data_IF_617266727955
#
_entry.id   IF_617266727955
#
_cell.length_a   1.000
_cell.length_b   1.000
_cell.length_c   1.000
_cell.angle_alpha   90.00
_cell.angle_beta   90.00
_cell.angle_gamma   90.00
#
_symmetry.space_group_name_H-M   'P 1'
#
loop_
_entity.id
_entity.type
_entity.pdbx_description
1 polymer ?
#
# COMPACT_ATOMS: atom_id res chain seq x y z
N UNK A 1 -35.61 0.78 23.66
CA UNK A 1 -34.13 1.07 23.39
C UNK A 1 -33.67 0.42 22.48
N UNK A 2 -33.13 1.27 21.56
CA UNK A 2 -32.44 1.11 20.43
C UNK A 2 -31.79 -0.37 20.46
N UNK A 3 -31.78 -1.21 19.16
CA UNK A 3 -31.08 -2.91 19.44
C UNK A 3 -29.56 -2.21 19.30
N UNK A 4 -29.23 -2.94 20.85
CA UNK A 4 -27.59 -3.07 21.07
C UNK A 4 -26.91 -3.46 19.98
N UNK A 5 -27.57 -4.46 19.06
CA UNK A 5 -26.64 -4.70 17.73
C UNK A 5 -26.39 -3.24 17.02
N UNK A 6 -27.46 -2.59 16.58
CA UNK A 6 -27.41 -1.31 15.73
C UNK A 6 -26.71 -0.50 16.59
N UNK A 7 -26.46 -0.10 17.19
CA UNK A 7 -25.86 1.07 18.54
C UNK A 7 -24.37 0.54 18.07
N UNK A 8 -23.69 -0.70 18.63
CA UNK A 8 -22.95 -1.51 18.16
C UNK A 8 -22.25 -1.00 16.80
N UNK A 9 -23.04 -1.90 16.00
CA UNK A 9 -22.52 -1.43 14.18
C UNK A 9 -22.92 0.33 14.08
N UNK A 10 -23.44 1.50 14.45
CA UNK A 10 -23.27 2.90 14.56
C UNK A 10 -21.91 3.22 15.30
N UNK A 11 -21.25 2.64 16.29
CA UNK A 11 -19.86 3.07 17.06
C UNK A 11 -19.37 2.91 15.71
N UNK A 12 -19.26 1.09 15.40
CA UNK A 12 -18.24 1.06 14.71
C UNK A 12 -18.06 1.79 13.69
N UNK A 13 -18.90 2.22 12.85
CA UNK A 13 -19.00 2.92 11.66
C UNK A 13 -18.38 4.25 12.06
N UNK A 14 -18.59 5.16 12.97
CA UNK A 14 -18.08 6.30 13.77
C UNK A 14 -16.24 6.14 13.97
N UNK A 15 -16.08 4.87 14.32
CA UNK A 15 -14.75 4.53 14.34
C UNK A 15 -14.50 4.42 16.04
N UNK A 16 -15.39 4.35 16.87
CA UNK A 16 -15.87 4.71 18.09
C UNK A 16 -15.64 3.11 18.97
N UNK A 17 -14.41 2.28 18.66
CA UNK A 17 -13.92 0.93 18.25
C UNK A 17 -14.56 0.71 20.43
N UNK A 18 -14.17 1.17 21.18
CA UNK A 18 -14.54 0.79 22.42
C UNK A 18 -15.80 0.82 22.96
N UNK A 19 -16.58 1.72 22.59
CA UNK A 19 -17.91 1.71 22.54
C UNK A 19 -18.85 0.28 21.65
N UNK A 20 -18.11 0.34 20.60
CA UNK A 20 -18.19 -1.05 19.36
C UNK A 20 -17.81 -2.02 20.24
N UNK A 21 -17.03 -2.29 21.14
CA UNK A 21 -16.91 -3.65 21.75
C UNK A 21 -17.66 -3.36 22.98
N UNK A 22 -18.33 -2.48 23.50
CA UNK A 22 -19.11 -2.58 24.60
C UNK A 22 -20.05 -2.86 24.34
N UNK A 23 -20.85 -2.64 23.64
CA UNK A 23 -22.13 -2.68 23.42
C UNK A 23 -22.46 -3.67 22.63
N UNK A 24 -21.21 -4.25 21.65
CA UNK A 24 -21.61 -5.79 20.94
C UNK A 24 -21.49 -7.14 22.24
N UNK A 25 -20.44 -6.85 23.19
CA UNK A 25 -20.44 -7.36 24.18
C UNK A 25 -22.11 -7.78 24.97
N UNK A 26 -22.33 -6.92 25.84
CA UNK A 26 -23.76 -6.12 25.90
C UNK A 26 -24.63 -6.87 25.27
N UNK A 27 -24.81 -7.17 24.09
CA UNK A 27 -25.71 -7.57 23.24
C UNK A 27 -25.43 -9.20 23.29
N UNK A 28 -24.66 -9.67 23.31
CA UNK A 28 -24.13 -11.33 23.63
C UNK A 28 -24.30 -11.72 24.93
N UNK A 29 -24.62 -10.73 25.80
CA UNK A 29 -24.87 -11.31 27.31
C UNK A 29 -26.31 -12.66 27.41
N UNK A 30 -27.22 -12.30 26.51
CA UNK A 30 -28.90 -12.81 26.93
C UNK A 30 -28.47 -13.72 25.54
N UNK A 31 -28.04 -14.13 24.81
CA UNK A 31 -27.83 -15.25 23.74
C UNK A 31 -26.76 -14.96 22.83
N UNK A 32 -26.60 -16.13 21.96
CA UNK A 32 -25.62 -16.03 20.61
C UNK A 32 -26.10 -14.98 19.11
N UNK A 33 -25.62 -13.82 19.13
CA UNK A 33 -25.86 -13.35 17.87
C UNK A 33 -25.15 -13.00 16.85
N UNK A 34 -25.12 -13.41 15.62
CA UNK A 34 -24.31 -13.50 14.54
C UNK A 34 -23.54 -12.03 14.37
N UNK A 35 -24.11 -11.37 13.71
CA UNK A 35 -24.28 -9.64 13.72
C UNK A 35 -23.47 -9.31 14.72
N UNK A 36 -23.80 -9.37 16.13
CA UNK A 36 -22.90 -8.86 17.61
C UNK A 36 -21.39 -9.42 17.15
N UNK A 37 -21.42 -10.45 17.01
CA UNK A 37 -19.87 -11.69 17.23
C UNK A 37 -18.83 -11.16 15.88
N UNK A 38 -19.79 -10.59 14.99
CA UNK A 38 -19.22 -10.14 13.61
C UNK A 38 -18.85 -8.82 14.16
N UNK A 39 -19.39 -7.73 14.43
CA UNK A 39 -19.18 -6.11 15.33
C UNK A 39 -17.97 -6.25 16.08
N UNK A 40 -18.34 -7.52 17.11
CA UNK A 40 -17.11 -7.19 18.08
C UNK A 40 -16.04 -7.84 17.39
N UNK A 41 -16.29 -8.95 16.77
CA UNK A 41 -14.67 -9.68 16.28
C UNK A 41 -14.18 -7.94 15.38
N UNK A 42 -15.04 -7.34 14.72
CA UNK A 42 -14.16 -6.44 14.13
C UNK A 42 -13.36 -5.01 14.76
N UNK A 43 -14.20 -4.93 15.81
CA UNK A 43 -13.72 -3.79 16.82
C UNK A 43 -12.65 -4.14 17.27
N UNK A 44 -12.03 -6.00 18.13
CA UNK A 44 -10.99 -6.60 18.29
C UNK A 44 -10.02 -6.29 17.24
N UNK A 45 -9.77 -6.52 16.67
CA UNK A 45 -9.24 -6.58 14.89
C UNK A 45 -8.56 -5.36 15.26
N UNK A 46 -9.46 -4.44 14.96
CA UNK A 46 -9.19 -2.75 14.31
C UNK A 46 -8.32 -2.04 15.41
N UNK A 47 -8.46 -2.05 17.43
CA UNK A 47 -7.73 -2.46 17.85
C UNK A 47 -6.62 -3.55 18.08
N UNK A 48 -6.47 -3.87 17.30
CA UNK A 48 -4.99 -4.73 17.35
C UNK A 48 -4.77 -5.57 18.13
N UNK A 49 -6.10 -6.47 18.13
CA UNK A 49 -6.16 -7.84 19.44
C UNK A 49 -7.20 -8.55 18.64
N UNK A 50 -5.89 -8.96 17.79
CA UNK A 50 -6.31 -10.27 16.45
C UNK A 50 -6.55 -11.84 17.03
N UNK A 51 -5.89 -11.76 18.12
CA UNK A 51 -6.20 -13.18 19.02
C UNK A 51 -7.62 -13.43 19.29
N UNK A 52 -8.09 -12.15 20.01
CA UNK A 52 -9.14 -11.96 20.67
C UNK A 52 -10.33 -12.11 19.56
N UNK A 53 -10.35 -11.17 18.48
CA UNK A 53 -11.19 -11.41 17.74
C UNK A 53 -11.38 -12.99 16.76
N UNK A 54 -10.22 -13.60 16.86
CA UNK A 54 -10.13 -14.86 16.12
C UNK A 54 -11.10 -16.07 17.03
N UNK A 55 -11.11 -15.75 18.61
CA UNK A 55 -11.26 -16.53 19.17
C UNK A 55 -13.02 -16.65 19.60
N UNK A 56 -13.58 -14.98 19.15
CA UNK A 56 -14.87 -14.58 19.13
C UNK A 56 -15.06 -14.94 17.82
N UNK A 57 -14.67 -15.23 16.52
CA UNK A 57 -15.24 -15.34 15.41
C UNK A 57 -15.21 -17.24 15.28
N UNK A 58 -14.25 -17.95 16.05
CA UNK A 58 -14.36 -19.70 16.19
C UNK A 58 -15.31 -19.91 16.90
N UNK A 59 -16.15 -19.11 17.89
CA UNK A 59 -17.61 -19.42 18.59
C UNK A 59 -18.75 -19.88 17.40
N UNK A 60 -18.58 -19.49 15.86
CA UNK A 60 -19.85 -19.70 15.12
C UNK A 60 -19.16 -21.09 14.43
N UNK A 61 -20.53 -22.29 14.51
CA UNK A 61 -20.66 -22.74 13.37
C UNK A 61 -20.67 -22.87 12.00
N UNK A 62 -19.81 -23.17 11.32
CA UNK A 62 -19.96 -22.75 9.74
C UNK A 62 -20.44 -24.19 9.21
N UNK A 63 -21.64 -25.07 10.00
CA UNK A 63 -21.87 -26.06 9.06
C UNK A 63 -23.62 -25.53 9.07
N UNK A 64 -24.16 -24.56 9.70
CA UNK A 64 -26.01 -24.64 9.91
C UNK A 64 -25.45 -23.36 9.07
N UNK A 65 -24.71 -22.13 8.30
CA UNK A 65 -25.27 -21.45 8.05
C UNK A 65 -25.50 -21.05 6.53
N UNK A 66 -26.71 -20.43 5.76
CA UNK A 66 -26.57 -20.13 4.90
C UNK A 66 -25.20 -19.75 4.06
N UNK A 67 -25.62 -19.60 2.47
CA UNK A 67 -24.38 -18.65 1.57
C UNK A 67 -23.78 -17.57 2.26
N UNK A 68 -25.18 -16.64 2.70
CA UNK A 68 -24.66 -15.15 3.06
C UNK A 68 -24.23 -15.15 4.29
N UNK A 69 -24.61 -15.55 5.33
CA UNK A 69 -23.81 -15.89 6.59
C UNK A 69 -22.24 -16.14 6.49
N UNK A 70 -22.56 -17.59 5.76
CA UNK A 70 -21.17 -18.09 5.75
C UNK A 70 -20.41 -17.18 5.03
N UNK A 71 -20.70 -16.20 3.88
CA UNK A 71 -19.42 -15.36 3.57
C UNK A 71 -19.79 -13.99 4.35
N UNK A 72 -20.40 -13.45 5.05
CA UNK A 72 -20.21 -12.66 6.17
C UNK A 72 -19.39 -12.91 7.59
N UNK A 73 -19.40 -14.07 7.82
CA UNK A 73 -18.53 -14.65 8.98
C UNK A 73 -17.17 -15.30 7.94
N UNK A 74 -17.17 -15.64 6.72
CA UNK A 74 -15.81 -16.18 6.44
C UNK A 74 -14.71 -14.89 6.05
N UNK A 75 -15.13 -13.93 5.67
CA UNK A 75 -14.97 -12.84 5.07
C UNK A 75 -13.72 -12.10 6.48
N UNK A 76 -14.75 -11.41 7.26
CA UNK A 76 -13.42 -11.41 8.83
C UNK A 76 -12.67 -12.31 9.04
N UNK A 77 -13.41 -13.17 9.57
CA UNK A 77 -12.49 -14.26 9.78
C UNK A 77 -11.21 -14.82 8.54
N UNK A 78 -11.09 -14.42 7.66
CA UNK A 78 -9.84 -14.33 6.93
C UNK A 78 -8.72 -13.56 6.30
N UNK A 79 -9.35 -12.39 6.74
CA UNK A 79 -9.07 -10.87 6.73
C UNK A 79 -8.18 -10.99 8.23
N UNK A 80 -8.77 -11.30 9.28
CA UNK A 80 -8.07 -11.39 10.79
C UNK A 80 -6.74 -12.22 10.42
N UNK A 81 -7.30 -13.29 9.64
CA UNK A 81 -5.86 -14.16 9.93
C UNK A 81 -4.99 -14.18 9.05
N UNK A 82 -5.07 -13.38 7.77
CA UNK A 82 -4.37 -12.72 6.85
C UNK A 82 -3.07 -11.52 7.39
N UNK A 83 -3.86 -10.69 8.33
CA UNK A 83 -3.21 -9.43 8.34
C UNK A 83 -3.13 -9.36 9.86
N UNK A 84 -3.80 -9.75 10.91
CA UNK A 84 -3.74 -9.74 12.25
C UNK A 84 -3.00 -10.80 12.82
N UNK A 85 -3.16 -12.01 12.25
CA UNK A 85 -2.19 -13.36 12.74
C UNK A 85 -1.09 -13.33 11.98
N UNK A 86 -1.10 -12.91 11.06
CA UNK A 86 -0.03 -12.79 10.05
C UNK A 86 -0.06 -14.93 9.70
N UNK A 87 -0.76 -14.88 9.11
CA UNK A 87 -1.01 -16.16 8.40
C UNK A 87 -1.50 -16.15 6.90
N UNK A 88 -1.51 -15.53 6.09
CA UNK A 88 -1.88 -15.41 4.06
C UNK A 88 -1.94 -16.44 3.81
N UNK A 89 -1.02 -17.52 3.71
CA UNK A 89 -1.28 -18.68 3.11
C UNK A 89 -2.49 -20.02 3.82
N UNK A 90 -2.49 -19.71 4.91
CA UNK A 90 -3.92 -20.35 5.52
C UNK A 90 -4.69 -20.04 5.46
N UNK A 91 -5.21 -18.17 5.93
CA UNK A 91 -6.08 -17.55 5.06
C UNK A 91 -6.76 -17.36 3.89
N UNK A 92 -5.78 -17.62 2.90
CA UNK A 92 -6.12 -17.72 1.40
C UNK A 92 -6.60 -19.33 1.04
N UNK A 93 -5.79 -20.44 1.59
CA UNK A 93 -6.68 -21.58 1.90
C UNK A 93 -7.94 -21.90 2.19
N UNK A 94 -7.91 -21.09 3.41
CA UNK A 94 -9.26 -21.17 4.37
C UNK A 94 -10.48 -20.61 3.30
N UNK A 95 -10.10 -19.48 2.56
CA UNK A 95 -11.04 -18.63 1.73
C UNK A 95 -11.58 -19.36 0.51
N UNK A 96 -10.62 -20.14 -0.40
CA UNK A 96 -10.35 -21.16 -1.33
C UNK A 96 -11.65 -22.10 -0.84
N UNK A 97 -11.49 -22.95 0.16
CA UNK A 97 -11.94 -24.13 1.05
C UNK A 97 -14.03 -23.90 1.01
N UNK A 98 -13.96 -22.44 1.04
CA UNK A 98 -15.00 -21.56 1.38
C UNK A 98 -15.73 -21.52 0.39
N UNK A 99 -15.09 -20.65 -1.03
CA UNK A 99 -15.14 -20.47 -2.34
C UNK A 99 -15.80 -21.87 -3.15
N UNK A 100 -15.13 -23.01 -2.60
CA UNK A 100 -15.89 -24.39 -3.29
C UNK A 100 -17.09 -24.67 -2.84
N UNK A 101 -17.75 -24.41 -1.75
CA UNK A 101 -19.27 -24.86 -1.10
C UNK A 101 -20.22 -23.57 -1.07
N UNK A 102 -20.02 -22.52 -2.11
CA UNK A 102 -21.01 -21.54 -2.38
C UNK A 102 -21.23 -21.50 -3.79
N UNK A 103 -23.09 -21.13 -4.21
CA UNK A 103 -23.38 -21.09 -5.22
C UNK A 103 -22.69 -20.03 -6.58
N UNK A 104 -22.64 -18.88 -5.22
CA UNK A 104 -22.00 -17.47 -5.81
C UNK A 104 -20.47 -17.36 -4.77
N UNK A 105 -19.67 -16.96 -5.43
CA UNK A 105 -18.27 -16.71 -4.52
C UNK A 105 -17.57 -15.12 -4.80
N UNK A 106 -18.29 -14.15 -5.49
CA UNK A 106 -17.51 -12.97 -6.35
C UNK A 106 -17.32 -12.64 -5.29
N UNK A 107 -17.77 -12.18 -3.51
CA UNK A 107 -17.60 -11.48 -2.93
C UNK A 107 -16.09 -12.18 -2.12
N UNK A 108 -16.02 -13.47 -2.27
CA UNK A 108 -14.74 -13.78 -1.86
C UNK A 108 -13.83 -13.86 -2.95
N UNK A 109 -14.15 -13.83 -4.10
CA UNK A 109 -12.76 -13.75 -5.20
C UNK A 109 -12.83 -12.03 -5.13
N UNK A 110 -13.19 -11.28 -4.71
CA UNK A 110 -12.77 -9.54 -4.66
C UNK A 110 -11.74 -9.66 -3.30
N UNK A 111 -11.91 -10.55 -1.96
CA UNK A 111 -11.18 -10.21 -1.24
C UNK A 111 -9.69 -11.52 -1.51
N UNK A 112 -10.03 -12.42 -2.26
CA UNK A 112 -9.10 -13.11 -2.48
C UNK A 112 -7.70 -12.11 -3.17
N UNK A 113 -8.95 -11.29 -4.41
CA UNK A 113 -7.89 -10.38 -5.11
C UNK A 113 -6.87 -9.32 -4.10
N UNK A 114 -7.36 -9.22 -3.16
CA UNK A 114 -6.79 -8.29 -1.79
C UNK A 114 -5.97 -8.84 -1.30
N UNK A 115 -5.85 -10.05 -1.22
CA UNK A 115 -4.76 -11.16 -0.76
C UNK A 115 -3.90 -11.22 -1.66
N UNK A 116 -3.68 -11.44 -2.89
CA UNK A 116 -3.28 -11.49 -4.27
C UNK A 116 -2.46 -10.37 -4.46
N UNK A 117 -3.07 -9.52 -4.39
CA UNK A 117 -2.17 -8.10 -4.38
C UNK A 117 -0.71 -7.60 -3.13
N UNK A 118 -1.68 -8.14 -1.95
CA UNK A 118 -0.76 -7.71 -0.59
C UNK A 118 0.54 -8.71 -0.70
N UNK A 119 0.03 -9.82 -1.10
CA UNK A 119 0.64 -10.82 -1.09
C UNK A 119 2.33 -10.70 -2.22
N UNK A 120 1.89 -9.96 -3.24
CA UNK A 120 2.71 -9.46 -4.24
C UNK A 120 2.83 -9.88 -5.47
N UNK A 121 1.51 -10.09 -5.84
CA UNK A 121 0.99 -11.08 -7.11
C UNK A 121 0.22 -9.95 -7.78
N UNK A 122 0.28 -8.80 -8.33
CA UNK A 122 -0.60 -7.60 -8.44
C UNK A 122 -1.64 -8.17 -10.30
N UNK A 123 -0.15 -8.83 -10.87
CA UNK A 123 -0.71 -9.35 -12.20
C UNK A 123 -2.39 -10.66 -11.76
N UNK A 124 -1.84 -11.35 -10.99
CA UNK A 124 -2.82 -12.06 -10.39
C UNK A 124 -4.42 -12.06 -9.89
N UNK A 125 -4.04 -10.55 -9.16
CA UNK A 125 -4.96 -9.90 -8.71
C UNK A 125 -5.82 -8.59 -9.94
N UNK A 126 -5.26 -8.52 -10.78
CA UNK A 126 -5.95 -7.76 -11.87
C UNK A 126 -6.83 -9.12 -12.66
N UNK A 127 -6.20 -10.44 -12.79
CA UNK A 127 -6.85 -11.52 -13.30
C UNK A 127 -8.59 -11.99 -12.54
N UNK A 128 -7.87 -11.74 -11.62
CA UNK A 128 -9.10 -12.55 -10.27
C UNK A 128 -10.20 -11.12 -10.32
N UNK A 129 -10.06 -9.69 -10.47
CA UNK A 129 -10.64 -8.27 -10.34
C UNK A 129 -11.30 -8.65 -12.01
N UNK A 130 -11.05 -8.64 -13.11
CA UNK A 130 -11.18 -8.58 -14.02
C UNK A 130 -12.82 -9.40 -14.20
N UNK A 131 -12.80 -10.80 -13.19
CA UNK A 131 -13.92 -11.74 -13.35
C UNK A 131 -14.70 -11.36 -12.14
N UNK A 132 -14.43 -10.32 -11.42
CA UNK A 132 -15.06 -9.76 -11.00
C UNK A 132 -16.21 -8.89 -11.29
N UNK A 133 -15.13 -7.83 -11.87
CA UNK A 133 -15.39 -7.23 -12.30
C UNK A 133 -16.40 -6.59 -13.99
N UNK A 134 -16.55 -8.23 -14.29
CA UNK A 134 -17.32 -8.82 -15.64
C UNK A 134 -18.68 -9.44 -14.70
N UNK A 135 -18.86 -9.45 -13.22
CA UNK A 135 -20.23 -9.92 -13.30
C UNK A 135 -21.24 -9.06 -13.02
N UNK A 136 -22.32 -9.31 -13.61
CA UNK A 136 -23.60 -8.34 -13.82
C UNK A 136 -24.13 -8.22 -12.35
N UNK A 137 -23.91 -9.52 -11.77
CA UNK A 137 -24.65 -9.85 -10.27
C UNK A 137 -23.60 -9.45 -9.14
N UNK A 138 -22.60 -8.60 -9.19
CA UNK A 138 -21.78 -8.72 -8.82
C UNK A 138 -21.79 -7.78 -7.48
N UNK A 139 -22.01 -8.07 -6.05
CA UNK A 139 -22.46 -6.99 -5.04
C UNK A 139 -21.70 -5.74 -5.20
N UNK A 140 -22.12 -4.82 -4.70
CA UNK A 140 -20.80 -3.16 -4.81
C UNK A 140 -19.70 -3.40 -3.85
N UNK A 141 -20.04 -3.97 -2.59
CA UNK A 141 -18.54 -4.09 -1.66
C UNK A 141 -17.60 -4.63 -2.45
N UNK A 142 -18.20 -6.13 -3.18
CA UNK A 142 -17.33 -6.56 -3.75
C UNK A 142 -16.24 -6.39 -5.19
N UNK A 143 -17.39 -5.57 -6.35
CA UNK A 143 -16.96 -4.77 -6.79
C UNK A 143 -16.06 -3.54 -6.42
N UNK A 144 -16.34 -3.06 -4.92
CA UNK A 144 -15.49 -1.98 -4.02
C UNK A 144 -13.71 -2.72 -3.81
N UNK A 145 -13.96 -3.40 -3.45
CA UNK A 145 -12.57 -4.39 -3.79
C UNK A 145 -11.86 -4.85 -4.55
N UNK A 146 -12.45 -5.18 -5.36
CA UNK A 146 -11.89 -5.69 -6.64
C UNK A 146 -10.87 -4.57 -7.34
N UNK A 147 -11.85 -3.63 -7.88
CA UNK A 147 -11.72 -1.99 -8.30
C UNK A 147 -10.21 -1.60 -7.55
N UNK A 148 -10.26 -1.47 -6.51
CA UNK A 148 -9.48 -0.49 -5.48
C UNK A 148 -8.01 -1.53 -5.58
N UNK A 149 -8.31 -2.96 -5.60
CA UNK A 149 -6.97 -3.57 -5.41
C UNK A 149 -6.41 -4.09 -7.15
N UNK A 150 -7.44 -3.79 -8.20
CA UNK A 150 -7.10 -3.88 -9.58
C UNK A 150 -6.52 -2.21 -9.54
N UNK A 151 -6.46 -1.33 -9.18
CA UNK A 151 -6.18 -0.07 -9.82
C UNK A 151 -4.77 0.39 -9.00
N UNK A 152 -4.68 0.06 -7.92
CA UNK A 152 -3.13 -0.21 -7.21
C UNK A 152 -2.54 -1.09 -7.78
N UNK A 153 -2.80 -2.30 -8.04
CA UNK A 153 -2.27 -3.05 -9.45
C UNK A 153 -1.50 -2.52 -10.49
N UNK A 154 -2.36 -2.35 -11.36
CA UNK A 154 -2.61 -1.37 -12.72
C UNK A 154 -1.43 -0.37 -12.37
N UNK A 155 -1.42 0.56 -11.46
CA UNK A 155 -0.70 1.70 -11.29
C UNK A 155 0.86 1.20 -10.67
N UNK A 156 1.29 0.48 -10.08
CA UNK A 156 2.25 -0.36 -9.84
C UNK A 156 2.93 -1.32 -11.24
N UNK A 157 2.06 -1.79 -12.08
CA UNK A 157 2.53 -2.61 -13.28
C UNK A 157 2.96 -1.68 -14.72
N UNK A 158 2.74 -0.71 -14.53
CA UNK A 158 2.84 0.40 -15.37
C UNK A 158 1.42 0.54 -16.34
N UNK A 159 0.51 -0.22 -15.92
CA UNK A 159 -1.13 0.13 -16.74
C UNK A 159 -1.90 1.85 -16.14
N UNK A 160 -1.12 2.69 -16.44
CA UNK A 160 -1.61 4.28 -15.84
C UNK A 160 -3.46 4.01 -16.33
N UNK A 161 -3.49 4.19 -17.47
CA UNK A 161 -4.49 4.26 -18.35
C UNK A 161 -5.96 3.53 -17.34
N UNK A 162 -5.77 2.92 -16.96
CA UNK A 162 -6.83 2.09 -16.19
C UNK A 162 -6.86 2.38 -15.04
N UNK A 163 -6.30 2.95 -14.17
CA UNK A 163 -6.41 3.90 -12.76
C UNK A 163 -7.44 4.68 -12.40
N UNK A 164 -7.88 5.58 -13.22
CA UNK A 164 -8.84 6.34 -12.82
C UNK A 164 -9.92 5.46 -13.13
N UNK A 165 -10.55 4.96 -14.15
CA UNK A 165 -11.33 4.23 -14.56
C UNK A 165 -11.90 2.97 -13.39
N UNK A 166 -11.09 2.14 -12.69
CA UNK A 166 -10.97 1.78 -11.53
C UNK A 166 -11.08 2.07 -10.17
N UNK A 167 -10.33 3.82 -10.04
CA UNK A 167 -10.92 4.61 -8.85
C UNK A 167 -12.06 4.68 -8.64
N UNK A 168 -12.56 5.28 -10.07
CA UNK A 168 -14.31 5.57 -10.30
C UNK A 168 -15.17 4.37 -9.95
N UNK A 169 -14.69 3.58 -10.61
CA UNK A 169 -15.61 2.20 -9.91
C UNK A 169 -15.62 2.09 -8.98
N UNK A 170 -14.12 1.66 -8.40
CA UNK A 170 -14.73 1.56 -6.63
C UNK A 170 -15.26 2.37 -5.99
N UNK A 171 -15.15 3.94 -6.40
CA UNK A 171 -15.71 5.02 -5.55
C UNK A 171 -17.18 5.35 -5.87
N UNK A 172 -18.09 4.49 -6.81
CA UNK A 172 -19.09 4.33 -7.20
C UNK A 172 -19.95 3.01 -6.49
N UNK A 173 -19.00 2.28 -6.22
CA UNK A 173 -19.52 1.01 -5.11
C UNK A 173 -19.40 1.23 -3.53
N UNK A 174 -19.39 2.77 -3.19
CA UNK A 174 -19.42 3.26 -1.79
C UNK A 174 -18.28 2.91 -1.39
N UNK A 175 -17.07 3.12 -1.20
CA UNK A 175 -15.94 3.41 -0.79
C UNK A 175 -15.87 2.07 0.99
N UNK A 176 -15.54 1.08 0.67
CA UNK A 176 -16.54 0.22 2.09
C UNK A 176 -14.96 0.33 3.14
N UNK A 177 -14.43 1.78 3.42
CA UNK A 177 -13.44 1.68 4.54
C UNK A 177 -11.96 2.00 4.08
N UNK A 178 -11.22 1.12 4.02
CA UNK A 178 -9.65 1.92 4.09
C UNK A 178 -9.08 1.90 2.68
N UNK A 179 -9.92 1.10 1.74
CA UNK A 179 -9.64 0.65 0.14
C UNK A 179 -10.07 1.52 -0.38
N UNK A 180 -10.93 3.20 -0.28
CA UNK A 180 -10.59 4.13 -0.83
C UNK A 180 -8.46 4.68 -0.54
N UNK A 181 -8.32 4.20 -0.02
CA UNK A 181 -6.53 5.05 0.41
C UNK A 181 -6.23 4.11 -0.28
N UNK A 182 -6.59 2.86 -1.20
CA UNK A 182 -5.82 1.72 -1.87
C UNK A 182 -5.42 2.55 -3.55
N UNK A 183 -7.19 2.53 -3.73
CA UNK A 183 -7.62 3.58 -4.68
C UNK A 183 -6.82 4.70 -4.89
N UNK A 184 -6.89 5.58 -4.50
CA UNK A 184 -5.98 6.71 -4.61
C UNK A 184 -4.60 6.55 -4.11
N UNK A 185 -3.78 5.61 -3.55
CA UNK A 185 -2.65 5.38 -3.75
C UNK A 185 -2.19 5.02 -5.33
N UNK A 186 -2.58 4.01 -5.60
CA UNK A 186 -2.93 3.91 -7.09
C UNK A 186 -2.61 4.89 -8.06
N UNK A 187 -3.79 5.91 -8.02
CA UNK A 187 -3.64 7.28 -8.51
C UNK A 187 -2.92 8.22 -8.37
N UNK A 188 -2.06 8.32 -6.88
CA UNK A 188 -0.84 9.14 -6.86
C UNK A 188 0.24 8.49 -8.27
N UNK A 189 0.47 7.29 -7.65
CA UNK A 189 1.51 6.50 -8.20
C UNK A 189 1.34 6.45 -9.64
N UNK A 190 0.39 6.88 -10.27
CA UNK A 190 0.47 7.05 -11.91
C UNK A 190 0.50 8.62 -12.12
N UNK A 191 -0.10 9.37 -11.46
CA UNK A 191 -0.04 10.90 -11.43
C UNK A 191 2.05 11.31 -11.41
N UNK A 192 2.16 10.71 -10.27
CA UNK A 192 3.62 11.19 -10.23
C UNK A 192 4.98 10.45 -11.15
N UNK A 193 3.85 8.89 -11.75
CA UNK A 193 4.95 8.44 -12.56
C UNK A 193 4.58 9.13 -14.26
N UNK A 194 3.37 9.69 -14.38
CA UNK A 194 3.22 10.60 -15.94
C UNK A 194 3.17 11.65 -15.36
N UNK A 195 4.55 12.62 -14.58
CA UNK A 195 4.70 13.98 -14.26
C UNK A 195 3.79 15.03 -13.89
N UNK A 196 2.51 14.48 -13.30
CA UNK A 196 1.90 15.35 -12.71
C UNK A 196 1.66 15.36 -11.16
N UNK A 197 2.67 15.64 -10.64
CA UNK A 197 2.37 15.96 -8.82
C UNK A 197 1.69 16.87 -8.12
N UNK A 198 0.99 17.98 -9.06
CA UNK A 198 -0.38 18.64 -8.59
C UNK A 198 -1.23 17.84 -8.12
N UNK A 199 -1.59 17.20 -9.24
CA UNK A 199 -2.72 16.67 -9.08
C UNK A 199 -2.39 15.09 -8.39
N UNK A 200 -1.50 15.03 -8.16
CA UNK A 200 -1.15 13.87 -6.79
C UNK A 200 -1.85 14.53 -5.83
N UNK A 201 -1.31 15.87 -5.40
CA UNK A 201 -1.77 16.72 -4.17
C UNK A 201 -3.08 16.73 -3.84
N UNK A 202 -3.81 17.30 -5.29
CA UNK A 202 -5.28 17.41 -5.19
C UNK A 202 -6.08 15.87 -5.03
N UNK A 203 -5.39 15.03 -5.17
CA UNK A 203 -6.06 13.34 -5.04
C UNK A 203 -5.88 13.13 -4.18
N UNK A 204 -4.39 13.46 -2.82
CA UNK A 204 -4.19 13.15 -1.79
C UNK A 204 -5.68 14.33 -0.65
N UNK A 205 -5.43 15.39 -0.93
CA UNK A 205 -6.28 16.63 -0.21
C UNK A 205 -7.78 16.27 -0.37
N UNK A 206 -8.34 15.45 -1.27
CA UNK A 206 -9.68 15.06 -1.49
C UNK A 206 -10.07 13.49 -0.25
N UNK A 207 -8.79 13.43 0.21
CA UNK A 207 -9.00 12.50 1.58
C UNK A 207 -9.70 13.31 2.80
N UNK A 208 -10.80 13.49 2.93
CA UNK A 208 -11.52 13.94 4.39
C UNK A 208 -10.75 13.02 5.16
N UNK A 209 -10.26 12.87 6.64
CA UNK A 209 -9.92 12.07 7.38
C UNK A 209 -9.29 12.51 8.41
N UNK A 210 -10.06 12.90 9.71
CA UNK A 210 -9.81 13.49 10.93
C UNK A 210 -9.01 12.83 12.01
N UNK A 211 -9.41 11.36 11.78
CA UNK A 211 -8.71 10.74 13.19
C UNK A 211 -8.79 9.37 12.85
N UNK A 212 -7.79 8.89 14.01
CA UNK A 212 -7.96 7.04 13.77
C UNK A 212 -7.00 6.51 12.76
N UNK A 213 -7.26 5.30 11.79
CA UNK A 213 -6.61 5.14 11.47
C UNK A 213 -6.39 5.61 9.88
N UNK A 214 -7.35 5.84 9.36
CA UNK A 214 -7.59 6.43 8.55
C UNK A 214 -6.50 7.96 8.16
N UNK A 215 -6.90 8.57 9.18
CA UNK A 215 -5.76 10.04 9.27
C UNK A 215 -4.06 9.44 8.91
N UNK A 216 -3.87 8.50 9.56
CA UNK A 216 -2.55 7.89 9.60
C UNK A 216 -1.97 7.14 8.30
N UNK A 217 -2.99 6.47 7.48
CA UNK A 217 -2.96 6.04 5.96
C UNK A 217 -2.69 7.82 5.08
N UNK A 218 -3.69 8.44 5.12
CA UNK A 218 -3.92 9.46 4.20
C UNK A 218 -2.15 10.13 4.57
N UNK A 219 -1.51 10.57 6.14
CA UNK A 219 -0.07 10.97 5.87
C UNK A 219 0.92 9.84 5.13
N UNK A 220 0.84 8.85 5.17
CA UNK A 220 1.78 7.91 4.64
C UNK A 220 1.62 8.46 3.21
N UNK A 221 0.62 8.63 2.25
CA UNK A 221 0.29 8.85 0.98
C UNK A 221 0.81 10.19 0.71
N UNK A 222 0.46 11.71 1.75
CA UNK A 222 1.12 12.52 1.69
C UNK A 222 2.47 12.92 1.81
N UNK A 223 3.27 11.62 2.49
CA UNK A 223 4.48 11.59 2.99
C UNK A 223 5.17 10.57 1.38
N UNK A 224 4.69 10.25 0.44
CA UNK A 224 5.44 9.32 -0.54
C UNK A 224 5.44 11.03 -1.66
N UNK A 225 4.37 11.70 -1.43
CA UNK A 225 4.56 12.43 -2.76
C UNK A 225 5.83 13.50 -1.92
N UNK A 226 5.41 14.62 -0.65
CA UNK A 226 6.55 14.85 -0.09
C UNK A 226 8.22 14.19 -0.03
N UNK A 227 8.34 13.40 -0.27
CA UNK A 227 9.63 12.47 -0.42
C UNK A 227 9.64 12.83 -2.07
N UNK A 228 9.52 12.68 -2.90
CA UNK A 228 9.40 12.85 -4.51
C UNK A 228 9.55 14.58 -4.88
N UNK A 229 8.90 15.45 -3.86
CA UNK A 229 9.03 16.40 -3.91
C UNK A 229 10.53 16.82 -3.14
N UNK A 230 11.00 16.49 -2.51
CA UNK A 230 11.72 16.15 -1.26
C UNK A 230 12.22 17.63 -0.03
N UNK A 231 10.57 17.60 -0.28
CA UNK A 231 10.45 18.37 1.34
C UNK A 231 10.57 17.36 2.28
N UNK A 232 11.62 17.13 2.90
CA UNK A 232 12.11 15.68 3.53
C UNK A 232 11.51 15.85 4.88
N UNK A 233 11.30 17.04 5.88
CA UNK A 233 10.61 17.79 6.99
C UNK A 233 9.34 17.50 7.11
N UNK A 234 8.55 17.30 5.91
CA UNK A 234 7.02 17.26 5.86
C UNK A 234 6.82 16.28 5.99
N UNK A 235 7.96 15.16 5.07
CA UNK A 235 7.77 13.80 4.81
C UNK A 235 8.03 13.14 6.51
N UNK A 236 8.75 13.42 6.99
CA UNK A 236 8.88 12.80 8.50
C UNK A 236 8.64 13.24 9.31
N UNK A 237 7.63 14.30 9.66
CA UNK A 237 6.57 14.99 10.45
C UNK A 237 5.57 13.86 10.48
N UNK A 238 5.20 13.32 9.33
CA UNK A 238 3.48 13.18 8.42
C UNK A 238 3.78 11.37 9.05
N UNK A 239 4.96 10.70 8.66
CA UNK A 239 5.55 9.48 8.93
C UNK A 239 5.60 9.05 10.32
N UNK A 240 6.32 9.82 11.13
CA UNK A 240 6.71 9.76 12.33
C UNK A 240 4.65 9.72 13.52
N UNK A 241 4.20 10.24 12.95
CA UNK A 241 2.68 10.30 13.56
C UNK A 241 2.09 8.52 13.13
N UNK A 242 2.38 8.99 11.58
CA UNK A 242 1.87 7.42 10.83
C UNK A 242 1.84 5.82 11.41
N UNK A 243 3.60 6.22 11.43
CA UNK A 243 3.85 4.56 11.62
C UNK A 243 3.82 4.05 12.96
N UNK A 244 3.87 4.55 14.17
CA UNK A 244 3.32 4.35 15.23
C UNK A 244 1.69 4.09 15.06
N UNK A 245 1.09 4.91 14.90
CA UNK A 245 -0.32 4.42 14.61
C UNK A 245 -0.87 3.36 14.53
N UNK A 246 -0.18 3.04 12.76
CA UNK A 246 -0.37 2.34 11.97
C UNK A 246 0.36 0.52 12.74
N UNK A 247 0.87 1.01 13.64
CA UNK A 247 1.62 -0.59 13.86
C UNK A 247 0.64 -1.73 14.47
N UNK A 248 -0.31 -0.80 15.27
CA UNK A 248 -1.26 -1.97 15.99
C UNK A 248 -2.69 -2.32 14.82
N UNK A 249 -2.23 -1.88 13.87
CA UNK A 249 -3.73 -2.37 13.02
C UNK A 249 -3.09 -3.49 12.66
N UNK A 250 -1.92 -4.39 12.07
CA UNK A 250 -1.58 -5.92 11.09
C UNK A 250 -1.62 -5.09 9.90
N UNK A 251 -2.23 -4.05 9.23
CA UNK A 251 -2.32 -3.71 7.84
C UNK A 251 -0.88 -3.67 6.99
N UNK A 252 -0.38 -3.96 5.84
CA UNK A 252 0.96 -3.73 5.05
C UNK A 252 0.59 -1.73 5.04
N UNK A 253 -0.10 -1.30 5.64
CA UNK A 253 0.59 -0.10 5.80
C UNK A 253 1.76 0.54 6.81
N UNK A 254 1.62 0.06 7.88
CA UNK A 254 2.58 0.44 8.74
C UNK A 254 3.83 0.08 8.35
N UNK A 255 4.10 -0.84 7.71
CA UNK A 255 5.22 -1.55 7.25
C UNK A 255 5.95 -0.67 6.09
N UNK A 256 4.92 -0.07 5.16
CA UNK A 256 5.33 0.98 4.15
C UNK A 256 5.20 1.98 4.87
N UNK A 257 4.71 3.26 5.69
CA UNK A 257 5.28 4.12 6.53
C UNK A 257 6.49 3.70 7.40
N UNK A 258 7.19 2.82 7.41
CA UNK A 258 8.11 2.71 8.46
C UNK A 258 9.28 2.50 7.30
N UNK A 259 8.79 1.70 6.04
CA UNK A 259 10.06 1.61 4.80
C UNK A 259 10.67 3.32 4.83
N UNK A 260 9.38 4.30 4.37
CA UNK A 260 9.08 5.69 3.83
C UNK A 260 10.12 6.35 4.47
N UNK A 261 9.93 6.08 6.15
CA UNK A 261 10.60 7.00 6.99
C UNK A 261 12.19 6.41 7.01
N UNK A 262 12.09 5.54 6.91
CA UNK A 262 13.67 5.12 6.97
C UNK A 262 14.64 5.88 5.21
N UNK A 263 13.77 6.06 4.71
CA UNK A 263 13.43 6.52 3.33
C UNK A 263 14.20 7.99 3.86
N UNK A 264 13.03 8.78 4.33
CA UNK A 264 13.20 10.33 4.83
C UNK A 264 14.47 10.52 5.41
N UNK A 265 14.60 9.96 6.80
CA UNK A 265 15.64 9.48 7.51
C UNK A 265 17.29 9.94 7.18
N UNK A 266 17.10 9.00 5.53
CA UNK A 266 18.47 8.44 5.24
C UNK A 266 18.47 9.95 4.40
N UNK A 267 17.57 10.61 3.76
CA UNK A 267 18.14 11.35 3.05
C UNK A 267 17.99 12.50 3.42
N UNK A 268 17.99 12.67 4.56
CA UNK A 268 18.14 13.80 5.47
C UNK A 268 19.53 13.54 6.24
N UNK A 269 20.10 12.64 6.16
CA UNK A 269 21.68 12.24 6.40
C UNK A 269 21.32 12.12 7.91
N UNK A 270 20.12 11.35 8.41
CA UNK A 270 20.15 11.34 9.64
C UNK A 270 20.13 9.72 9.59
N UNK A 271 21.42 9.17 9.76
CA UNK A 271 21.58 7.77 9.34
C UNK A 271 21.22 6.74 10.82
N UNK A 272 21.34 7.31 11.93
CA UNK A 272 20.91 6.39 13.04
C UNK A 272 19.31 6.31 13.20
N UNK A 273 18.42 7.22 12.80
CA UNK A 273 17.38 7.25 12.63
C UNK A 273 17.19 6.78 11.73
N UNK A 274 17.57 6.51 10.58
CA UNK A 274 17.17 5.76 9.41
C UNK A 274 16.94 4.04 9.63
N UNK A 275 18.46 3.64 10.56
CA UNK A 275 18.77 2.26 11.20
C UNK A 275 17.29 2.38 11.83
N UNK A 276 17.12 3.19 12.46
CA UNK A 276 16.19 2.59 13.38
C UNK A 276 15.11 2.72 13.32
N UNK A 277 14.38 3.17 11.86
CA UNK A 277 13.26 3.20 11.14
C UNK A 277 13.04 1.91 10.45
N UNK A 278 14.14 1.35 9.38
CA UNK A 278 14.94 0.44 8.81
C UNK A 278 14.69 -0.91 9.75
N UNK A 279 14.93 -1.34 10.95
CA UNK A 279 14.91 -1.65 11.74
C UNK A 279 13.40 -2.78 11.91
N UNK A 280 13.00 -1.77 12.18
CA UNK A 280 11.56 -1.67 12.28
C UNK A 280 10.55 -2.07 11.29
N UNK A 281 10.87 -1.76 10.11
CA UNK A 281 10.48 -2.21 9.18
C UNK A 281 10.44 -3.44 8.85
N UNK A 282 11.64 -4.14 8.64
CA UNK A 282 12.28 -5.13 8.62
C UNK A 282 11.76 -6.61 9.66
N UNK A 283 11.24 -5.77 10.74
CA UNK A 283 10.92 -7.19 11.99
C UNK A 283 9.55 -7.10 11.73
N UNK A 284 8.85 -6.36 10.90
CA UNK A 284 7.50 -6.59 10.63
C UNK A 284 7.22 -7.12 9.17
N UNK A 285 8.07 -6.81 8.23
CA UNK A 285 7.84 -7.45 7.32
C UNK A 285 7.76 -8.47 6.94
N UNK A 286 6.61 -9.10 5.97
CA UNK A 286 6.62 -10.75 5.83
C UNK A 286 5.31 -10.60 4.30
N UNK A 287 4.85 -11.86 4.40
CA UNK A 287 3.52 -12.47 2.99
C UNK A 287 3.01 -11.25 3.08
N UNK A 288 2.10 -10.82 4.19
CA UNK A 288 1.25 -9.57 4.17
C UNK A 288 1.31 -8.48 3.51
N UNK A 289 2.55 -8.50 3.47
CA UNK A 289 2.98 -7.01 2.61
C UNK A 289 4.15 -6.75 1.89
N UNK A 290 4.11 -8.04 0.82
CA UNK A 290 4.93 -8.78 -0.36
C UNK A 290 5.05 -7.35 -1.38
N UNK A 291 3.83 -6.72 -1.28
CA UNK A 291 3.44 -5.92 -2.14
C UNK A 291 5.06 -4.91 -2.26
N UNK A 292 5.07 -4.83 -1.45
CA UNK A 292 6.11 -3.70 -0.57
C UNK A 292 7.43 -3.78 -0.18
N UNK A 293 7.70 -4.87 -1.12
CA UNK A 293 9.18 -5.58 -0.80
C UNK A 293 10.66 -4.64 -1.50
N UNK A 294 9.65 -4.24 -2.62
CA UNK A 294 10.86 -2.89 -3.36
C UNK A 294 11.42 -1.77 -2.50
N UNK A 295 9.96 -1.11 -2.03
CA UNK A 295 10.35 0.04 -0.95
C UNK A 295 10.71 -0.21 0.30
N UNK A 296 11.01 -1.61 1.48
CA UNK A 296 12.02 -2.05 1.49
C UNK A 296 13.27 -2.47 1.58
N UNK A 297 13.47 -2.68 0.08
CA UNK A 297 14.69 -2.78 -0.50
C UNK A 297 15.08 -1.02 -0.46
N UNK A 298 14.52 -0.36 -1.25
CA UNK A 298 15.11 1.05 -1.37
C UNK A 298 14.99 1.68 0.29
N UNK A 299 14.72 1.19 1.23
CA UNK A 299 14.93 1.96 2.52
C UNK A 299 16.32 1.03 3.01
N UNK A 300 16.54 0.14 2.87
CA UNK A 300 17.67 -0.44 2.48
C UNK A 300 19.02 0.57 2.25
N UNK A 301 18.69 0.63 0.38
CA UNK A 301 19.20 1.72 0.21
C UNK A 301 19.77 3.09 0.13
N UNK A 302 18.73 3.44 0.74
CA UNK A 302 18.91 4.43 1.36
C UNK A 302 19.53 5.46 2.78
N UNK A 303 18.95 4.06 3.35
CA UNK A 303 20.07 3.59 4.77
C UNK A 303 21.85 3.54 4.47
N UNK A 304 21.84 2.81 3.36
CA UNK A 304 23.36 2.37 3.42
C UNK A 304 23.87 3.64 2.43
N UNK A 305 23.63 4.31 2.12
CA UNK A 305 23.85 5.73 1.23
C UNK A 305 24.03 6.88 2.49
N UNK A 306 23.12 6.60 3.77
CA UNK A 306 23.10 8.16 4.84
C UNK A 306 24.45 7.34 5.60
N UNK A 307 25.10 6.02 5.79
CA UNK A 307 26.09 5.49 6.48
C UNK A 307 27.33 5.48 5.35
N UNK A 308 27.28 6.22 4.19
CA UNK A 308 28.61 6.57 3.19
C UNK A 308 29.12 5.10 2.87
N UNK A 309 27.85 4.08 2.86
CA UNK A 309 28.20 3.05 1.98
C UNK A 309 27.42 3.17 0.67
N UNK A 310 28.37 3.76 -0.24
CA UNK A 310 28.00 3.49 -2.06
C UNK A 310 27.54 2.72 -2.68
N UNK A 311 28.41 1.77 -2.35
CA UNK A 311 28.33 0.30 -3.23
C UNK A 311 27.15 -0.44 -2.67
N UNK A 312 27.40 -0.45 -0.97
CA UNK A 312 25.74 -1.30 -0.51
C UNK A 312 24.36 -0.22 -0.86
N UNK A 313 24.70 0.76 -1.23
CA UNK A 313 23.09 1.67 -1.56
C UNK A 313 22.69 1.49 -3.13
N UNK A 314 23.57 1.51 -3.92
CA UNK A 314 23.73 0.91 -5.34
C UNK A 314 22.97 -0.80 -5.62
N UNK A 315 24.03 -1.31 -5.14
CA UNK A 315 23.50 -2.83 -4.65
C UNK A 315 22.16 -2.93 -3.94
N UNK A 316 21.47 -2.50 -2.94
CA UNK A 316 20.22 -2.56 -2.68
C UNK A 316 19.46 -1.76 -3.70
N UNK A 317 19.31 -0.56 -4.03
CA UNK A 317 18.54 -0.25 -5.49
C UNK A 317 18.24 -0.85 -6.16
N UNK A 318 19.33 -1.73 -6.63
CA UNK A 318 19.20 -2.67 -8.26
C UNK A 318 18.48 -3.94 -7.49
N UNK A 319 18.61 -4.29 -6.23
CA UNK A 319 17.80 -5.06 -5.80
C UNK A 319 16.45 -5.21 -5.55
N UNK A 320 16.04 -3.65 -5.47
CA UNK A 320 14.53 -3.45 -5.20
C UNK A 320 14.20 -3.08 -6.66
N UNK A 321 14.65 -3.13 -7.96
CA UNK A 321 14.47 -3.13 -8.99
C UNK A 321 13.96 -4.69 -9.64
N UNK A 322 14.88 -5.09 -9.37
CA UNK A 322 14.96 -6.84 -9.50
C UNK A 322 13.76 -7.15 -8.82
N UNK A 323 13.75 -7.25 -7.74
CA UNK A 323 12.61 -7.70 -6.88
C UNK A 323 11.05 -6.95 -7.34
N UNK A 324 10.82 -5.52 -8.00
CA UNK A 324 9.85 -5.25 -8.49
C UNK A 324 9.27 -6.09 -9.52
N UNK A 325 10.32 -5.95 -10.49
CA UNK A 325 10.10 -7.09 -11.83
C UNK A 325 10.29 -8.28 -11.25
N UNK A 326 10.61 -8.88 -10.76
CA UNK A 326 10.09 -10.06 -10.37
C UNK A 326 8.18 -10.49 -10.10
N UNK A 327 7.96 -9.44 -9.59
CA UNK A 327 6.43 -9.32 -9.15
C UNK A 327 5.38 -8.58 -10.13
N UNK A 328 6.28 -8.25 -11.62
CA UNK A 328 5.49 -7.72 -12.47
C UNK A 328 5.20 -6.31 -12.36
N UNK A 329 5.91 -5.56 -11.21
CA UNK A 329 6.17 -4.50 -11.02
C UNK A 329 6.42 -3.24 -11.92
N UNK A 330 6.49 -3.22 -12.85
CA UNK A 330 7.66 -2.47 -13.76
C UNK A 330 7.26 -0.72 -13.56
N UNK A 331 6.55 -0.08 -13.32
CA UNK A 331 6.61 1.14 -12.68
C UNK A 331 7.41 1.39 -11.28
N UNK A 332 7.21 0.28 -10.43
CA UNK A 332 7.66 0.33 -8.84
C UNK A 332 9.57 -0.09 -9.45
N UNK A 333 9.77 -0.99 -10.31
CA UNK A 333 10.71 -0.62 -10.99
C UNK A 333 11.84 0.26 -11.51
N UNK A 334 10.85 0.64 -12.34
CA UNK A 334 11.49 1.99 -12.78
C UNK A 334 11.95 3.09 -11.23
N UNK A 335 10.78 3.13 -10.79
CA UNK A 335 11.25 4.38 -9.29
C UNK A 335 12.62 3.68 -8.90
N UNK A 336 12.78 2.63 -8.50
CA UNK A 336 14.04 1.96 -7.75
C UNK A 336 15.23 2.57 -8.66
N UNK A 337 14.96 1.54 -10.17
CA UNK A 337 16.11 2.39 -10.85
C UNK A 337 16.23 3.86 -10.92
N UNK A 338 15.73 4.84 -10.65
CA UNK A 338 15.82 5.86 -10.41
C UNK A 338 16.31 6.36 -9.20
N UNK A 339 16.25 6.06 -7.94
CA UNK A 339 16.78 5.60 -7.37
C UNK A 339 18.06 5.33 -7.07
N UNK A 340 18.57 4.31 -7.90
CA UNK A 340 19.68 3.71 -7.96
C UNK A 340 20.67 5.19 -8.79
N UNK A 341 20.11 5.72 -9.78
CA UNK A 341 21.08 6.84 -10.66
C UNK A 341 21.27 7.89 -9.46
N UNK A 342 19.97 8.76 -8.93
CA UNK A 342 20.06 9.65 -7.63
C UNK A 342 21.15 9.13 -6.93
N UNK A 343 21.05 7.79 -6.36
CA UNK A 343 22.70 6.98 -5.87
C UNK A 343 24.17 7.24 -6.58
N UNK A 344 23.73 7.54 -7.74
CA UNK A 344 25.21 7.44 -8.14
C UNK A 344 25.11 6.29 -9.23
N UNK A 345 24.53 5.04 -9.64
CA UNK A 345 24.32 4.22 -10.27
C UNK A 345 25.14 4.54 -11.54
N UNK A 346 26.06 4.75 -11.97
CA UNK A 346 26.65 5.06 -13.42
C UNK A 346 26.11 3.84 -14.73
N UNK A 347 26.22 2.25 -13.95
CA UNK A 347 25.46 1.23 -14.59
C UNK A 347 24.10 1.44 -14.69
N UNK A 348 23.14 2.11 -14.76
CA UNK A 348 21.78 2.13 -14.21
C UNK A 348 20.99 2.43 -16.28
N UNK A 349 21.65 2.67 -16.74
CA UNK A 349 21.12 3.15 -17.90
C UNK A 349 20.41 1.89 -19.30
N UNK A 350 21.31 0.74 -19.56
CA UNK A 350 20.53 -0.07 -20.19
C UNK A 350 19.35 -0.85 -18.92
N UNK A 351 19.40 -0.86 -17.56
CA UNK A 351 18.83 -1.35 -16.61
C UNK A 351 17.04 -0.90 -17.27
N UNK A 352 17.27 0.91 -16.68
CA UNK A 352 16.23 1.70 -17.43
C UNK A 352 15.30 1.11 -18.35
N UNK A 353 16.36 1.67 -19.93
CA UNK A 353 15.77 1.09 -20.98
C UNK A 353 15.02 -0.12 -21.33
N UNK A 354 15.64 -0.80 -20.52
CA UNK A 354 14.80 -2.29 -20.58
C UNK A 354 13.56 -2.34 -19.62
N UNK A 355 12.80 -1.47 -18.61
CA UNK A 355 11.70 -1.24 -18.40
C UNK A 355 10.78 -1.76 -18.97
N UNK A 356 9.68 -2.04 -19.22
CA UNK A 356 8.26 -2.35 -20.10
C UNK A 356 7.34 -0.82 -18.93
N UNK A 357 7.65 -0.14 -19.22
CA UNK A 357 6.73 1.02 -18.27
C UNK A 357 7.09 2.81 -19.50
N UNK A 358 6.59 3.19 -20.40
CA UNK A 358 6.15 4.62 -20.99
C UNK A 358 5.87 5.63 -19.95
N UNK A 359 6.73 6.01 -19.69
CA UNK A 359 6.10 7.58 -18.90
C UNK A 359 6.98 8.78 -18.74
N UNK A 360 6.98 10.29 -18.70
CA UNK A 360 7.39 10.99 -18.25
C UNK A 360 8.28 10.74 -17.55
N UNK A 361 8.21 10.33 -16.20
CA UNK A 361 9.39 9.63 -15.31
C UNK A 361 10.69 8.89 -15.81
N UNK A 362 9.80 8.26 -16.81
CA UNK A 362 10.86 7.25 -17.35
C UNK A 362 11.60 7.63 -18.59
N UNK A 363 11.18 8.58 -19.46
CA UNK A 363 12.11 8.91 -20.20
C UNK A 363 12.56 10.15 -19.39
N UNK A 364 12.87 10.65 -18.58
CA UNK A 364 13.43 11.70 -17.56
C UNK A 364 14.52 11.33 -16.92
N UNK A 365 14.22 9.78 -16.47
CA UNK A 365 14.39 8.19 -15.66
C UNK A 365 15.76 8.14 -17.06
N UNK A 366 15.52 7.65 -18.12
CA UNK A 366 16.71 7.23 -19.05
C UNK A 366 17.94 8.29 -19.15
N UNK A 367 17.28 9.55 -19.57
CA UNK A 367 18.25 10.54 -19.74
C UNK A 367 19.12 10.38 -18.56
N UNK A 368 18.58 10.92 -17.87
CA UNK A 368 19.42 10.90 -16.08
C UNK A 368 20.33 10.10 -16.31
N UNK A 369 20.22 8.42 -16.24
CA UNK A 369 21.17 7.50 -16.51
C UNK A 369 22.22 7.54 -17.49
N UNK A 370 21.96 8.09 -18.66
CA UNK A 370 22.75 8.00 -19.77
C UNK A 370 23.60 9.63 -19.60
N UNK A 371 23.32 10.62 -19.13
CA UNK A 371 24.06 11.53 -18.23
C UNK A 371 24.96 11.26 -17.57
N UNK A 372 24.64 10.86 -16.55
CA UNK A 372 25.83 10.24 -15.43
C UNK A 372 26.43 9.11 -16.11
N UNK A 373 25.99 7.93 -16.58
CA UNK A 373 26.80 7.05 -17.16
C UNK A 373 28.01 7.85 -18.13
N UNK A 374 27.92 8.68 -18.81
CA UNK A 374 28.99 9.61 -20.22
C UNK A 374 29.15 10.65 -19.29
N UNK A 375 29.00 10.98 -17.93
CA UNK A 375 29.84 12.10 -17.46
C UNK A 375 29.35 13.17 -18.18
N UNK A 376 28.53 13.35 -18.63
CA UNK A 376 27.21 14.68 -19.33
C UNK A 376 27.31 15.61 -18.34
N UNK A 377 27.75 16.80 -17.94
CA UNK A 377 27.30 17.70 -17.21
C UNK A 377 26.62 18.34 -17.56
N UNK A 378 26.32 18.90 -18.82
CA UNK A 378 25.43 19.64 -19.29
C UNK A 378 24.48 19.02 -19.44
N UNK A 379 24.31 17.60 -19.76
CA UNK A 379 23.01 16.89 -19.75
C UNK A 379 22.84 16.24 -17.79
N UNK A 380 23.81 16.83 -17.14
CA UNK A 380 22.98 16.38 -15.80
C UNK A 380 22.15 17.83 -15.20
N UNK A 381 22.86 19.22 -15.93
CA UNK A 381 22.36 20.07 -15.48
C UNK A 381 21.23 20.13 -16.36
N UNK A 382 20.45 20.09 -17.63
CA UNK A 382 19.45 20.23 -18.33
C UNK A 382 18.43 19.09 -17.16
N UNK A 383 18.66 18.33 -17.34
CA UNK A 383 17.92 16.82 -16.64
C UNK A 383 17.90 17.10 -15.36
N UNK A 384 18.28 18.07 -14.63
CA UNK A 384 17.74 18.67 -13.09
C UNK A 384 17.12 19.52 -13.30
N UNK A 385 17.40 20.84 -14.11
CA UNK A 385 16.11 21.75 -14.62
C UNK A 385 14.87 21.51 -14.81
N UNK A 386 14.58 19.86 -15.75
CA UNK A 386 13.56 19.08 -15.96
C UNK A 386 12.81 18.40 -14.81
N UNK A 387 13.43 18.12 -13.88
CA UNK A 387 13.00 17.54 -12.85
C UNK A 387 12.47 18.32 -11.66
N UNK A 388 13.48 19.79 -11.77
CA UNK A 388 12.83 20.88 -10.83
C UNK A 388 11.45 21.06 -11.32
N UNK A 389 11.08 21.47 -12.81
CA UNK A 389 9.77 21.84 -13.42
C UNK A 389 8.90 20.67 -13.56
N UNK A 390 8.97 19.80 -13.20
CA UNK A 390 7.86 18.50 -12.50
C UNK A 390 8.16 18.33 -11.17
N UNK A 391 8.05 19.33 -10.48
CA UNK A 391 8.37 19.11 -8.66
C UNK A 391 9.10 18.15 -8.07
N UNK A 392 10.02 17.29 -9.25
CA UNK A 392 11.13 16.25 -8.36
C UNK A 392 12.21 16.96 -7.68
N UNK A 393 11.54 18.03 -6.93
CA UNK A 393 12.86 18.27 -6.11
C UNK A 393 14.31 17.58 -5.41
N UNK A 394 13.75 16.12 -4.57
CA UNK A 394 14.87 15.92 -4.47
C UNK A 394 16.02 15.22 -5.51
N UNK A 395 14.94 14.56 -6.77
CA UNK A 395 15.92 14.10 -7.73
C UNK A 395 16.78 15.34 -9.08
N UNK A 396 15.67 16.43 -8.30
CA UNK A 396 16.96 17.54 -9.63
C UNK A 396 17.99 18.26 -8.49
N UNK A 397 18.13 17.68 -7.21
CA UNK A 397 19.61 18.22 -6.22
C UNK A 397 20.10 17.50 -6.41
N UNK A 398 19.65 15.87 -6.74
CA UNK A 398 20.78 15.16 -7.33
C UNK A 398 21.40 14.96 -8.49
N UNK A 399 20.89 15.36 -9.40
CA UNK A 399 21.16 15.59 -10.65
C UNK A 399 22.15 16.63 -10.49
N UNK A 400 21.76 17.34 -10.60
CA UNK A 400 22.94 19.33 -9.83
C UNK A 400 24.07 18.49 -9.00
N UNK A 401 23.88 18.16 -8.10
CA UNK A 401 24.99 17.30 -7.43
C UNK A 401 25.87 16.38 -8.40
N UNK A 402 25.28 15.84 -8.84
CA UNK A 402 26.41 14.91 -9.93
C UNK A 402 27.31 15.57 -11.07
N UNK A 403 26.20 16.21 -11.28
CA UNK A 403 26.56 17.72 -12.28
C UNK A 403 28.43 18.55 -12.02
N UNK A 404 28.37 18.81 -10.71
CA UNK A 404 29.24 19.38 -9.45
C UNK A 404 30.71 18.24 -9.34
N UNK A 405 30.08 17.18 -9.42
CA UNK A 405 30.80 15.72 -8.89
C UNK A 405 32.24 15.39 -10.09
N UNK A 406 31.33 16.01 -11.49
CA UNK A 406 32.34 14.91 -12.28
C UNK A 406 33.51 15.52 -13.01
#
# INVERSE_FOLDING_TARGET
MPDLVDAAAAALARGDLAVAEEQARSALADGTSLPALLILAQALAWQGRGTDADTVLARVDPAGLGDADLIAWALPRAANQFWMLDQPERATAFLRAIRGRLSSAVTIDALLCTFAMNAGSPQRALDIAESVLSCDHAEDRAVGWAAAAAGLSAARMGRFDQVDGLAARAGAAGHPGVLRFTSTYGQITARLLTGDIGAADDVADGLVCDTGPSRAIALVLRADIALARGVLDEAVEALREAAPALSTTGYSWGQLAWMLLAQAHAQQGRAVDAAKALSRAESRHGLKSMLFAPELALAKAWTAAARRDQPGAVRAAREAARAALRGGQHAVALRALHDAVRLGDTRAAEAVAGVSCECVFGRLTAEHAQALSSGDIAGLESVAARWDGLGWGAAARDAARQAGRS
#
